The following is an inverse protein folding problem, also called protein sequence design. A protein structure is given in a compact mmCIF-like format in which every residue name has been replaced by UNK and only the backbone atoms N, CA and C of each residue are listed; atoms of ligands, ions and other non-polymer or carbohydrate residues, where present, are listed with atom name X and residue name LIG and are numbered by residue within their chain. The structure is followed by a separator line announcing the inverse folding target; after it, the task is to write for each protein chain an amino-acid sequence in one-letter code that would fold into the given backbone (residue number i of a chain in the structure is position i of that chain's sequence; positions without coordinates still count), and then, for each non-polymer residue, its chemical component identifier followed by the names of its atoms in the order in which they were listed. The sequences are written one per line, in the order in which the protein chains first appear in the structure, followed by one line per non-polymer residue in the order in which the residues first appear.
data_IF_116204106868
#
_entry.id   IF_116204106868
#
_cell.length_a   1.000
_cell.length_b   1.000
_cell.length_c   1.000
_cell.angle_alpha   90.00
_cell.angle_beta   90.00
_cell.angle_gamma   90.00
#
_symmetry.space_group_name_H-M   'P 1'
#
loop_
_entity.id
_entity.type
_entity.pdbx_description
1 polymer ?
#
# COMPACT_ATOMS: atom_id res chain seq x y z
N UNK A 1 0.88 -65.60 -61.07
CA UNK A 1 0.61 -63.86 -61.68
C UNK A 1 1.01 -62.98 -60.67
N UNK A 2 1.75 -61.82 -61.22
CA UNK A 2 2.63 -61.08 -59.97
C UNK A 2 1.48 -60.08 -59.39
N UNK A 3 2.25 -59.92 -58.49
CA UNK A 3 2.08 -58.74 -57.22
C UNK A 3 1.59 -57.42 -57.52
N UNK A 4 0.80 -56.61 -57.04
CA UNK A 4 0.80 -55.24 -56.65
C UNK A 4 0.44 -54.47 -55.87
N UNK A 5 1.85 -54.39 -54.91
CA UNK A 5 1.77 -53.41 -53.40
C UNK A 5 1.44 -52.11 -53.72
N UNK A 6 0.06 -51.46 -53.56
CA UNK A 6 0.45 -49.85 -53.28
C UNK A 6 1.18 -49.40 -52.03
N UNK A 7 2.34 -49.34 -52.15
CA UNK A 7 3.14 -48.20 -51.45
C UNK A 7 2.42 -46.27 -51.21
N UNK A 8 1.90 -46.01 -50.63
CA UNK A 8 1.31 -44.64 -50.18
C UNK A 8 2.45 -44.05 -50.00
N UNK A 9 2.85 -43.36 -51.23
CA UNK A 9 4.49 -42.39 -50.71
C UNK A 9 3.39 -41.22 -50.16
N UNK A 10 3.69 -40.82 -48.76
CA UNK A 10 3.99 -39.58 -47.97
C UNK A 10 4.76 -39.09 -48.21
N UNK A 11 4.55 -37.87 -49.70
CA UNK A 11 5.47 -36.66 -49.68
C UNK A 11 6.02 -35.93 -48.50
N UNK A 12 7.41 -35.91 -48.92
CA UNK A 12 8.44 -35.60 -48.03
C UNK A 12 7.82 -33.98 -48.37
N UNK A 13 6.98 -32.94 -47.27
CA UNK A 13 7.02 -31.51 -47.41
C UNK A 13 7.98 -30.84 -47.02
N UNK A 14 8.60 -30.41 -48.24
CA UNK A 14 10.15 -29.37 -48.21
C UNK A 14 9.87 -28.19 -47.97
N UNK A 15 9.78 -27.66 -46.75
CA UNK A 15 9.63 -26.25 -46.28
C UNK A 15 10.64 -25.15 -46.70
N UNK A 16 9.72 -23.92 -47.43
CA UNK A 16 10.44 -23.41 -48.25
C UNK A 16 11.59 -22.05 -47.61
N UNK A 17 12.56 -21.65 -47.99
CA UNK A 17 13.27 -20.62 -47.23
C UNK A 17 12.15 -19.18 -47.04
N UNK A 18 11.33 -18.69 -48.12
CA UNK A 18 10.48 -18.05 -47.50
C UNK A 18 9.46 -18.03 -46.79
N UNK A 19 8.85 -19.35 -46.33
CA UNK A 19 8.22 -19.73 -45.71
C UNK A 19 8.41 -19.58 -44.13
N UNK A 20 9.82 -19.83 -43.93
CA UNK A 20 10.60 -19.55 -42.73
C UNK A 20 10.60 -18.07 -42.35
N UNK A 21 11.08 -17.11 -43.69
CA UNK A 21 11.70 -15.91 -43.95
C UNK A 21 10.10 -14.98 -43.45
N UNK A 22 9.15 -15.44 -43.97
CA UNK A 22 7.75 -14.45 -43.70
C UNK A 22 7.22 -14.68 -42.32
N UNK A 23 7.11 -16.38 -41.56
CA UNK A 23 7.20 -16.30 -40.36
C UNK A 23 8.03 -15.98 -39.46
N UNK A 24 9.39 -15.63 -39.43
CA UNK A 24 10.34 -14.63 -39.10
C UNK A 24 10.15 -13.26 -38.68
N UNK A 25 9.46 -12.62 -39.99
CA UNK A 25 8.74 -11.55 -39.92
C UNK A 25 7.21 -11.03 -38.82
N UNK A 26 6.67 -11.51 -39.30
CA UNK A 26 5.69 -12.09 -38.35
C UNK A 26 5.73 -11.78 -36.94
N UNK A 27 6.48 -12.86 -36.31
CA UNK A 27 6.60 -12.99 -34.86
C UNK A 27 7.65 -11.94 -34.43
N UNK A 28 8.44 -11.40 -35.11
CA UNK A 28 9.35 -10.16 -35.00
C UNK A 28 8.32 -9.16 -34.85
N UNK A 29 7.19 -8.82 -35.93
CA UNK A 29 6.07 -7.62 -35.68
C UNK A 29 5.20 -8.19 -34.36
N UNK A 30 4.85 -9.46 -33.52
CA UNK A 30 4.10 -9.68 -32.84
C UNK A 30 4.50 -9.65 -31.90
N UNK A 31 5.52 -9.78 -31.21
CA UNK A 31 7.03 -9.36 -30.34
C UNK A 31 6.99 -8.54 -30.26
N UNK A 32 7.36 -7.35 -31.09
CA UNK A 32 7.52 -5.66 -30.67
C UNK A 32 6.29 -5.20 -29.80
N UNK A 33 4.95 -5.57 -30.06
CA UNK A 33 4.01 -4.96 -30.05
C UNK A 33 3.63 -5.85 -28.71
N UNK A 34 4.23 -7.02 -28.76
CA UNK A 34 3.15 -7.70 -27.63
C UNK A 34 3.89 -7.63 -26.18
N UNK A 35 4.94 -6.72 -25.89
CA UNK A 35 5.24 -6.45 -24.76
C UNK A 35 4.25 -5.66 -24.02
N UNK A 36 3.61 -6.25 -22.60
CA UNK A 36 2.12 -5.84 -22.11
C UNK A 36 2.85 -5.04 -21.24
N UNK A 37 1.84 -3.92 -21.01
CA UNK A 37 2.38 -2.81 -19.96
C UNK A 37 2.29 -3.00 -18.69
N UNK A 38 2.91 -4.33 -17.87
CA UNK A 38 2.89 -4.93 -16.70
C UNK A 38 3.56 -4.11 -15.73
N UNK A 39 4.52 -2.91 -15.87
CA UNK A 39 4.98 -2.44 -15.09
C UNK A 39 3.65 -0.94 -14.39
N UNK A 40 2.95 -0.35 -15.32
CA UNK A 40 1.86 0.45 -15.11
C UNK A 40 0.63 -0.23 -14.09
N UNK A 41 0.33 -1.81 -14.74
CA UNK A 41 -0.25 -1.96 -13.90
C UNK A 41 -0.23 -2.89 -12.69
N UNK A 42 0.84 -2.85 -12.13
CA UNK A 42 1.53 -3.48 -11.43
C UNK A 42 1.64 -2.82 -10.08
N UNK A 43 1.87 -1.21 -10.81
CA UNK A 43 2.04 -0.09 -9.67
C UNK A 43 0.61 0.31 -9.50
N UNK A 44 -0.34 0.54 -10.47
CA UNK A 44 -1.42 0.91 -9.79
C UNK A 44 -1.93 0.13 -9.12
N UNK A 45 -1.87 -1.18 -9.05
CA UNK A 45 -1.91 -2.23 -8.46
C UNK A 45 -1.91 -1.70 -6.51
N UNK A 46 -0.51 -1.84 -6.74
CA UNK A 46 -0.10 -1.46 -5.00
C UNK A 46 -0.12 -0.03 -4.96
N UNK A 47 -0.97 0.85 -5.89
CA UNK A 47 -1.66 2.04 -4.80
C UNK A 47 -3.01 1.90 -4.62
N UNK A 48 -3.78 0.96 -5.45
CA UNK A 48 -5.33 0.52 -4.65
C UNK A 48 -4.64 0.01 -3.72
N UNK A 49 -4.05 -0.53 -3.63
CA UNK A 49 -3.51 -2.17 -2.32
C UNK A 49 -3.62 -1.31 -1.02
N UNK A 50 -2.40 0.02 -1.38
CA UNK A 50 -2.60 0.91 -0.15
C UNK A 50 -3.20 1.94 0.06
N UNK A 51 -4.16 2.09 -0.77
CA UNK A 51 -5.21 2.60 -0.29
C UNK A 51 -6.00 2.17 0.45
N UNK A 52 -6.57 0.83 -0.09
CA UNK A 52 -7.22 -0.35 0.96
C UNK A 52 -7.33 -0.46 1.88
N UNK A 53 -5.86 -0.71 2.44
CA UNK A 53 -5.26 -0.80 3.45
C UNK A 53 -5.31 0.54 4.87
N UNK A 54 -5.05 2.09 3.96
CA UNK A 54 -5.01 2.72 4.52
C UNK A 54 -6.47 3.24 5.36
N UNK A 55 -7.47 3.00 4.25
CA UNK A 55 -9.02 3.24 4.29
C UNK A 55 -9.47 1.94 5.91
N UNK A 56 -8.81 0.81 5.95
CA UNK A 56 -9.08 -0.59 6.83
C UNK A 56 -8.72 -0.37 8.06
N UNK A 57 -6.90 0.45 8.33
CA UNK A 57 -6.48 0.79 9.40
C UNK A 57 -7.46 2.54 9.67
N UNK A 58 -7.80 3.25 9.35
CA UNK A 58 -8.35 4.80 9.93
C UNK A 58 -9.75 4.09 10.41
N UNK A 59 -10.35 3.22 9.38
CA UNK A 59 -11.27 2.14 10.01
C UNK A 59 -11.80 1.59 11.46
N UNK A 60 -10.62 1.15 11.40
CA UNK A 60 -10.58 0.20 12.88
C UNK A 60 -9.84 1.04 13.65
N UNK A 61 -9.16 2.27 13.59
CA UNK A 61 -8.92 3.46 14.14
C UNK A 61 -10.27 4.09 14.92
N UNK A 62 -10.62 4.50 14.59
CA UNK A 62 -12.29 5.17 14.46
C UNK A 62 -13.20 4.32 15.62
N UNK A 63 -13.31 2.36 14.90
CA UNK A 63 -14.15 1.64 15.70
C UNK A 63 -13.43 1.54 17.56
N UNK A 64 -11.85 1.65 17.16
CA UNK A 64 -11.65 1.57 19.02
C UNK A 64 -11.99 2.62 19.44
N UNK A 65 -11.62 3.70 18.72
CA UNK A 65 -11.88 5.11 19.90
C UNK A 65 -13.82 5.00 20.78
N UNK A 66 -14.22 4.87 18.73
CA UNK A 66 -15.85 4.65 19.66
C UNK A 66 -15.91 3.69 20.68
N UNK A 67 -15.42 2.44 21.12
CA UNK A 67 -15.77 1.70 21.83
C UNK A 67 -14.81 2.34 23.06
N UNK A 68 -14.05 3.10 23.21
CA UNK A 68 -12.75 3.77 24.42
C UNK A 68 -13.30 5.14 24.39
N UNK A 69 -14.54 5.54 24.73
CA UNK A 69 -14.94 6.67 24.75
C UNK A 69 -14.28 7.81 24.51
N UNK A 70 -13.79 7.58 22.81
CA UNK A 70 -13.51 8.46 21.83
C UNK A 70 -11.74 8.46 22.23
N UNK A 71 -11.01 8.12 23.14
CA UNK A 71 -9.74 7.98 23.54
C UNK A 71 -9.58 6.47 22.25
N UNK A 72 -7.99 7.41 21.62
CA UNK A 72 -7.82 7.03 20.27
C UNK A 72 -6.52 5.88 20.74
N UNK A 73 -6.02 4.99 19.97
CA UNK A 73 -4.96 4.37 20.16
C UNK A 73 -3.46 5.03 20.55
N UNK A 74 -2.44 4.15 21.19
CA UNK A 74 -1.57 4.66 21.90
C UNK A 74 -1.48 6.18 22.88
N UNK A 75 -3.50 6.63 22.74
CA UNK A 75 -3.29 7.84 23.56
C UNK A 75 -2.70 7.88 25.25
N UNK A 76 -3.36 6.05 25.27
CA UNK A 76 -2.63 5.90 27.04
C UNK A 76 -2.27 4.19 26.67
N UNK A 77 -1.20 3.69 27.50
CA UNK A 77 -0.90 2.95 27.95
C UNK A 77 -1.55 1.42 28.09
N UNK A 78 -1.16 0.62 27.66
CA UNK A 78 -1.79 -0.49 27.14
C UNK A 78 -1.95 -1.44 28.57
N UNK A 79 -1.22 -1.02 29.49
CA UNK A 79 -0.52 -2.06 30.79
C UNK A 79 0.81 -2.77 31.08
N UNK A 80 1.66 -3.01 29.58
CA UNK A 80 2.49 -3.23 29.50
C UNK A 80 3.46 -2.10 28.53
N UNK A 81 3.01 -1.37 27.90
CA UNK A 81 3.66 -0.62 26.84
C UNK A 81 3.12 0.75 27.29
N UNK A 82 3.84 2.21 27.70
CA UNK A 82 3.91 3.14 27.68
C UNK A 82 2.78 3.97 26.70
N UNK A 83 2.25 4.88 27.43
CA UNK A 83 1.48 5.67 26.40
C UNK A 83 2.30 6.53 25.11
N UNK A 84 1.45 6.74 24.15
CA UNK A 84 2.40 7.75 22.82
C UNK A 84 3.06 6.34 21.74
N UNK A 85 3.27 5.57 22.70
CA UNK A 85 4.15 4.25 22.06
C UNK A 85 3.89 3.55 20.69
N UNK A 86 4.46 3.24 19.79
CA UNK A 86 4.16 2.44 19.19
C UNK A 86 3.66 0.94 19.26
N UNK A 87 4.53 0.96 20.32
CA UNK A 87 3.92 -0.95 20.91
C UNK A 87 2.70 -0.35 21.28
N UNK A 88 2.13 0.28 22.37
CA UNK A 88 0.80 0.35 22.39
C UNK A 88 -0.14 0.47 21.42
N UNK A 89 -0.20 1.37 20.34
CA UNK A 89 -0.64 1.23 18.95
C UNK A 89 -1.20 0.02 18.19
N UNK A 90 -0.09 -0.49 18.82
CA UNK A 90 0.14 -2.11 17.83
C UNK A 90 -0.92 -3.12 18.62
N UNK A 91 -0.55 -3.02 19.82
CA UNK A 91 -1.65 -4.06 20.96
C UNK A 91 -2.39 -3.62 21.11
N UNK A 92 -3.28 -2.21 21.14
CA UNK A 92 -4.64 -2.11 21.27
C UNK A 92 -5.19 -2.48 20.24
N UNK A 93 -5.19 -2.24 18.77
CA UNK A 93 -5.36 -2.42 17.37
C UNK A 93 -5.69 -4.45 17.51
N UNK A 94 -4.82 -5.09 17.88
CA UNK A 94 -4.41 -6.42 17.59
C UNK A 94 -5.02 -7.74 18.90
N UNK A 95 -4.90 -6.88 19.87
CA UNK A 95 -5.39 -7.91 21.01
C UNK A 95 -6.59 -6.96 21.32
N UNK A 96 -7.28 -8.06 22.79
CA UNK A 96 -8.67 -7.89 23.45
C UNK A 96 -7.89 -6.36 24.51
N UNK A 97 -8.84 -5.25 24.35
CA UNK A 97 -8.87 -4.61 25.66
C UNK A 97 -10.18 -3.96 26.27
N UNK A 98 -10.09 -3.91 27.43
CA UNK A 98 -10.57 -3.04 28.34
C UNK A 98 -11.20 -2.07 27.95
N UNK A 99 -12.13 -0.98 28.63
CA UNK A 99 -12.50 0.61 28.35
C UNK A 99 -11.39 1.71 28.63
N UNK A 100 -10.74 0.81 29.47
CA UNK A 100 -8.90 2.23 29.54
C UNK A 100 -8.38 1.93 28.57
N UNK A 101 -8.03 1.11 27.70
CA UNK A 101 -7.32 0.62 26.42
C UNK A 101 -6.00 -0.57 27.38
N UNK A 102 -6.10 -1.13 28.31
CA UNK A 102 -5.23 -1.73 28.69
C UNK A 102 -5.94 -3.25 27.92
N UNK A 103 -4.50 -4.11 27.63
CA UNK A 103 -4.70 -5.41 26.85
C UNK A 103 -4.59 -6.66 27.53
N UNK A 104 -5.27 -7.60 27.00
CA UNK A 104 -5.06 -8.88 27.02
C UNK A 104 -4.90 -10.15 25.83
N UNK A 105 -4.10 -11.09 25.66
CA UNK A 105 -4.03 -11.99 24.57
C UNK A 105 -5.18 -12.73 25.02
N UNK A 106 -5.75 -12.96 25.44
CA UNK A 106 -7.14 -13.81 25.78
C UNK A 106 -8.30 -12.74 26.56
N UNK A 107 -9.64 -13.13 25.45
CA UNK A 107 -11.00 -12.06 25.83
C UNK A 107 -11.26 -13.14 27.18
N UNK A 108 -12.12 -11.70 27.81
CA UNK A 108 -12.52 -12.21 29.12
C UNK A 108 -13.79 -11.07 29.61
N UNK A 109 -14.39 -11.04 30.39
CA UNK A 109 -15.80 -10.32 30.82
C UNK A 109 -14.99 -8.74 30.89
N UNK A 110 -13.61 -9.03 31.29
CA UNK A 110 -12.80 -7.44 31.57
C UNK A 110 -12.26 -6.89 30.23
N UNK A 111 -12.30 -7.81 29.28
CA UNK A 111 -11.40 -7.34 28.17
C UNK A 111 -12.29 -7.79 27.09
N UNK A 112 -13.22 -7.29 26.49
CA UNK A 112 -14.57 -7.31 25.97
C UNK A 112 -14.00 -6.67 24.61
N UNK A 113 -13.66 -5.82 24.66
CA UNK A 113 -13.33 -5.17 23.18
C UNK A 113 -12.07 -5.42 22.41
N UNK A 114 -12.73 -5.64 20.61
CA UNK A 114 -11.44 -6.02 19.59
C UNK A 114 -11.00 -7.78 19.90
N UNK A 115 -10.34 -8.39 18.99
CA UNK A 115 -8.91 -7.19 18.39
C UNK A 115 -9.58 -6.96 17.26
N UNK A 116 -9.76 -5.20 16.69
CA UNK A 116 -9.51 -4.91 15.83
C UNK A 116 -8.99 -4.77 13.93
N UNK A 117 -7.76 -5.44 14.29
CA UNK A 117 -7.01 -5.80 13.14
C UNK A 117 -6.53 -7.57 13.57
N UNK A 118 -7.32 -8.12 12.84
CA UNK A 118 -6.96 -9.73 12.72
C UNK A 118 -5.66 -10.49 12.25
N UNK A 119 -5.29 -9.45 11.05
CA UNK A 119 -3.88 -10.01 10.25
C UNK A 119 -3.04 -8.93 11.16
N UNK A 120 -3.13 -8.17 11.98
CA UNK A 120 -2.19 -7.37 11.68
C UNK A 120 -1.75 -6.08 10.72
N UNK A 121 -1.15 -4.96 11.51
CA UNK A 121 -0.73 -3.86 10.52
C UNK A 121 -0.10 -4.54 9.01
N UNK A 122 -0.85 -4.00 7.91
CA UNK A 122 -0.46 -4.49 6.60
C UNK A 122 0.79 -3.60 6.10
N UNK A 123 1.39 -4.26 5.37
CA UNK A 123 3.05 -3.59 4.76
C UNK A 123 2.62 -2.24 3.90
N UNK A 124 3.35 -1.18 3.81
CA UNK A 124 3.20 -0.45 3.01
C UNK A 124 3.48 -1.27 1.18
N UNK A 125 2.63 -0.66 0.64
CA UNK A 125 3.07 -1.06 -0.62
C UNK A 125 3.99 -0.27 -1.34
N UNK A 126 3.71 0.82 -1.40
CA UNK A 126 4.62 2.09 -2.01
C UNK A 126 5.54 2.78 -1.70
N UNK A 127 6.39 3.77 -2.16
CA UNK A 127 7.21 4.49 -2.08
C UNK A 127 8.51 4.08 -1.34
N UNK A 128 9.48 4.61 -0.94
CA UNK A 128 10.58 4.40 -0.33
C UNK A 128 10.50 3.55 1.05
N UNK A 129 9.19 3.17 1.53
CA UNK A 129 9.30 2.71 2.83
C UNK A 129 8.14 1.10 2.38
N UNK A 130 8.63 1.12 0.90
CA UNK A 130 7.62 -0.26 0.37
C UNK A 130 7.67 -1.51 1.27
N UNK A 131 7.05 -2.47 2.17
CA UNK A 131 7.51 -3.26 2.76
C UNK A 131 7.51 -3.60 4.10
N UNK A 132 7.64 -2.13 4.88
CA UNK A 132 7.39 -1.82 6.04
C UNK A 132 6.01 -1.98 6.89
N UNK A 133 5.74 -2.48 7.78
CA UNK A 133 4.31 -2.42 8.56
C UNK A 133 4.46 -1.96 9.75
N UNK A 134 6.09 -1.37 10.19
CA UNK A 134 5.74 -0.57 11.73
C UNK A 134 4.91 0.98 11.30
N UNK A 135 4.33 1.11 12.38
CA UNK A 135 3.97 2.58 12.93
C UNK A 135 4.35 3.14 13.60
N UNK A 136 4.65 4.65 13.10
CA UNK A 136 5.48 5.84 13.91
C UNK A 136 3.89 6.81 14.34
N UNK A 137 3.92 6.83 15.69
CA UNK A 137 3.43 7.36 16.85
C UNK A 137 3.84 8.64 17.01
N UNK A 138 3.11 9.79 16.40
CA UNK A 138 3.21 11.04 16.58
C UNK A 138 2.15 11.85 17.79
N UNK A 139 2.96 12.29 18.61
CA UNK A 139 2.24 13.48 19.96
C UNK A 139 1.90 14.77 19.61
N UNK A 140 1.14 15.58 20.09
CA UNK A 140 0.11 16.51 19.72
C UNK A 140 0.16 17.40 18.36
N UNK A 141 0.38 16.67 17.34
CA UNK A 141 0.47 16.50 16.21
C UNK A 141 -1.15 16.77 15.64
N UNK A 142 -1.40 17.94 14.83
CA UNK A 142 -2.97 17.61 14.32
C UNK A 142 -3.17 16.76 12.82
N UNK A 143 -1.88 16.76 12.11
CA UNK A 143 -1.34 15.80 11.26
C UNK A 143 -0.62 15.22 10.75
N UNK A 144 -0.33 13.91 10.64
CA UNK A 144 0.73 12.82 11.02
C UNK A 144 1.83 13.16 9.80
N UNK A 145 2.78 13.88 10.05
CA UNK A 145 3.81 13.79 9.05
C UNK A 145 4.79 12.79 8.48
N UNK A 146 4.57 12.28 7.20
CA UNK A 146 5.68 11.32 7.16
C UNK A 146 6.81 11.99 6.61
N UNK A 147 8.19 11.42 6.78
CA UNK A 147 9.24 11.31 7.28
C UNK A 147 10.59 10.33 6.90
N UNK A 148 11.48 10.53 6.55
CA UNK A 148 12.87 9.55 5.99
C UNK A 148 12.88 9.54 6.71
N UNK A 149 13.47 9.67 7.60
CA UNK A 149 13.75 9.05 9.76
C UNK A 149 13.09 8.50 10.10
N UNK A 150 11.97 8.12 9.97
CA UNK A 150 11.07 6.96 10.54
C UNK A 150 11.02 5.58 9.82
N UNK A 151 11.54 4.71 10.77
CA UNK A 151 11.85 3.53 9.83
C UNK A 151 10.14 2.73 10.64
N UNK A 152 9.34 3.28 9.86
CA UNK A 152 7.54 2.85 9.74
C UNK A 152 7.43 3.06 8.33
N UNK A 153 6.16 1.93 8.00
CA UNK A 153 5.39 2.01 6.73
C UNK A 153 4.30 2.99 7.03
N UNK A 154 3.65 3.30 8.23
CA UNK A 154 2.67 4.64 8.73
C UNK A 154 3.29 5.32 9.67
N UNK A 155 2.20 6.46 9.43
CA UNK A 155 2.73 8.18 10.30
C UNK A 155 1.30 8.03 10.92
N UNK A 156 1.05 7.82 12.89
CA UNK A 156 -0.24 7.63 13.34
C UNK A 156 -0.04 9.34 14.50
N UNK A 157 -0.90 9.98 14.27
CA UNK A 157 -1.20 11.24 15.48
C UNK A 157 -2.38 10.26 16.15
N UNK A 158 -1.93 10.42 17.55
CA UNK A 158 -2.59 9.94 18.25
C UNK A 158 -3.66 10.83 19.27
N UNK A 159 -3.80 12.05 18.82
CA UNK A 159 -4.27 13.19 18.92
C UNK A 159 -5.25 13.51 17.96
N UNK A 160 -5.31 13.31 17.19
CA UNK A 160 -6.44 13.06 15.99
C UNK A 160 -6.99 11.74 15.36
N UNK A 161 -6.21 10.85 15.94
CA UNK A 161 -6.58 9.48 14.98
C UNK A 161 -6.03 9.23 13.75
N UNK A 162 -5.89 10.34 12.91
CA UNK A 162 -5.59 10.23 12.10
C UNK A 162 -4.40 9.25 11.50
N UNK A 163 -3.91 8.15 10.39
CA UNK A 163 -2.75 7.63 10.00
C UNK A 163 -2.59 8.03 8.94
N UNK A 164 -1.40 8.01 8.13
CA UNK A 164 -1.14 8.30 7.03
C UNK A 164 0.18 7.37 6.39
N UNK A 165 0.43 7.00 5.06
CA UNK A 165 1.02 6.20 4.70
C UNK A 165 2.63 7.20 4.73
N UNK A 166 3.94 6.29 5.10
CA UNK A 166 4.72 7.24 5.40
C UNK A 166 5.93 7.32 4.28
N UNK A 167 5.42 8.40 3.20
CA UNK A 167 5.73 8.53 1.63
C UNK A 167 6.46 9.70 1.67
N UNK A 168 7.69 9.81 2.61
CA UNK A 168 8.19 10.60 2.78
C UNK A 168 9.49 11.47 1.24
N UNK A 169 8.95 10.81 -0.02
CA UNK A 169 9.70 11.16 -1.11
C UNK A 169 8.24 11.92 -1.65
N UNK A 170 8.14 13.49 -1.30
CA UNK A 170 7.19 14.26 -2.05
C UNK A 170 8.07 15.58 -1.85
N UNK A 171 7.94 16.58 -2.58
CA UNK A 171 8.56 17.67 -2.75
C UNK A 171 7.17 18.63 -1.78
N UNK A 172 6.25 18.58 -1.35
CA UNK A 172 5.68 19.11 -0.22
C UNK A 172 4.28 17.76 0.13
N UNK A 173 4.20 18.26 1.73
CA UNK A 173 3.15 17.50 2.35
C UNK A 173 1.82 16.62 1.01
N UNK A 174 1.26 17.91 0.49
CA UNK A 174 -0.17 17.67 0.05
C UNK A 174 -0.18 17.03 -1.27
N UNK A 175 1.14 16.63 -2.42
CA UNK A 175 1.62 15.27 -3.41
C UNK A 175 1.20 13.91 -2.50
N UNK A 176 1.63 13.65 -1.54
CA UNK A 176 1.11 12.38 -0.88
C UNK A 176 -0.34 11.55 -0.86
N UNK A 177 -1.23 12.79 0.17
CA UNK A 177 -2.46 12.35 -0.14
C UNK A 177 -3.34 12.76 -1.73
N UNK A 178 -3.49 13.36 -2.21
CA UNK A 178 -3.94 13.57 -3.56
C UNK A 178 -3.14 12.95 -4.73
N UNK A 179 -2.00 12.03 -4.71
CA UNK A 179 -1.95 11.00 -5.16
C UNK A 179 -2.35 9.23 -4.90
N UNK A 180 -2.61 9.25 -3.93
CA UNK A 180 -3.67 8.37 -2.77
C UNK A 180 -5.42 8.60 -3.75
N UNK A 181 -5.72 10.07 -3.80
CA UNK A 181 -7.20 10.55 -3.90
C UNK A 181 -7.90 10.31 -5.04
N UNK A 182 -6.23 10.07 -6.43
CA UNK A 182 -6.22 10.37 -7.94
C UNK A 182 -6.95 12.06 -8.40
N UNK A 183 -6.92 12.51 -7.52
CA UNK A 183 -7.28 13.91 -7.81
C UNK A 183 -5.51 14.50 -8.46
N UNK A 184 -5.10 14.37 -9.84
CA UNK A 184 -4.45 15.33 -10.26
C UNK A 184 -4.36 16.57 -9.91
N UNK A 185 -3.19 16.89 -9.11
CA UNK A 185 -3.38 18.46 -8.72
C UNK A 185 -1.98 18.86 -9.71
N UNK A 186 -2.66 19.89 -10.80
CA UNK A 186 -2.02 20.28 -12.13
C UNK A 186 -0.83 21.55 -11.21
N UNK A 187 0.06 21.07 -10.91
CA UNK A 187 0.88 22.15 -11.00
C UNK A 187 2.07 22.34 -12.03
N UNK A 188 1.44 23.05 -12.68
CA UNK A 188 2.04 23.06 -13.91
C UNK A 188 0.92 24.32 -15.01
N UNK A 189 1.41 25.59 -13.97
CA UNK A 189 1.39 26.97 -14.85
C UNK A 189 2.43 28.08 -13.66
N UNK A 190 3.63 28.01 -14.40
CA UNK A 190 4.65 28.97 -13.97
C UNK A 190 4.20 30.27 -13.91
N UNK A 191 4.25 31.11 -13.23
CA UNK A 191 4.31 32.20 -13.05
C UNK A 191 5.46 32.66 -12.36
N UNK A 192 6.67 32.59 -12.57
CA UNK A 192 8.02 33.38 -11.66
C UNK A 192 7.91 34.92 -11.44
N UNK A 193 8.60 35.04 -10.47
CA UNK A 193 8.82 36.88 -10.42
C UNK A 193 8.48 37.54 -9.59
N UNK A 194 9.58 38.27 -8.90
CA UNK A 194 9.28 39.50 -8.02
C UNK A 194 9.62 39.62 -6.33
N UNK A 195 10.21 39.15 -5.98
CA UNK A 195 10.28 39.36 -4.35
C UNK A 195 9.65 40.90 -3.98
N UNK A 196 9.50 41.52 -2.93
CA UNK A 196 9.36 42.42 -1.58
C UNK A 196 9.63 42.09 -0.21
N UNK A 197 10.77 42.16 0.22
CA UNK A 197 10.91 42.49 1.94
C UNK A 197 10.61 44.17 1.59
N UNK A 198 9.57 44.95 2.36
CA UNK A 198 9.29 45.93 3.37
C UNK A 198 7.63 46.03 3.47
N UNK A 199 7.61 45.68 5.12
CA UNK A 199 7.30 47.03 5.96
C UNK A 199 7.45 46.51 6.92
#
# INVERSE_FOLDING_TARGET
MVRRQMATAYGRAAFTLLELMVTMVIVGVIAAIAVPRMGAAADSAAYAASRRDHAQLQRQIELYAAEHMGVFPANSGDGTNAAHSSAAFVSQLTLNSRLSGVVSSSPSSSFLYGPYLRTGIPALKVGPKAGLNAVRVVTGTTRPDPSAAYAAGWVYSDTTGQIVPNIPDAATLEDAIVRLEGKSGVTGFGLGGGGAQIE
#
